data_IF_801150488477
#
_entry.id   IF_801150488477
#
_cell.length_a   1.000
_cell.length_b   1.000
_cell.length_c   1.000
_cell.angle_alpha   90.00
_cell.angle_beta   90.00
_cell.angle_gamma   90.00
#
_symmetry.space_group_name_H-M   'P 1'
#
loop_
_entity.id
_entity.type
_entity.pdbx_description
1 polymer ?
#
# COMPACT_ATOMS: atom_id res chain seq x y z
N UNK A 1 0.41 -13.64 10.38
CA UNK A 1 1.40 -13.69 12.03
C UNK A 1 -0.09 -12.49 13.01
N UNK A 2 -0.01 -13.17 14.62
CA UNK A 2 -0.83 -11.80 14.96
C UNK A 2 0.34 -11.73 16.64
N UNK A 3 -0.05 -10.34 16.98
CA UNK A 3 0.52 -9.82 18.18
C UNK A 3 -0.56 -9.22 19.36
N UNK A 4 -0.03 -9.03 20.34
CA UNK A 4 -1.04 -8.27 21.42
C UNK A 4 -0.59 -7.03 21.62
N UNK A 5 -1.30 -6.16 21.92
CA UNK A 5 -0.74 -5.01 21.62
C UNK A 5 -2.18 -3.69 22.20
N UNK A 6 -2.26 -3.17 23.02
CA UNK A 6 -2.74 -2.34 23.81
C UNK A 6 -3.88 -3.21 24.31
N UNK A 7 -4.13 -4.80 24.74
CA UNK A 7 -5.34 -5.15 25.17
C UNK A 7 -5.41 -5.94 24.01
N UNK A 8 -5.66 -5.76 22.53
CA UNK A 8 -5.93 -6.72 21.64
C UNK A 8 -5.60 -7.13 20.73
N UNK A 9 -5.92 -8.12 20.07
CA UNK A 9 -4.60 -9.41 19.29
C UNK A 9 -5.11 -8.99 17.56
N UNK A 10 -3.81 -8.18 17.14
CA UNK A 10 -3.53 -7.93 16.28
C UNK A 10 -2.93 -8.58 15.21
N UNK A 11 -3.41 -7.89 14.05
CA UNK A 11 -2.29 -9.49 12.64
C UNK A 11 -1.42 -8.16 12.08
N UNK A 12 -0.32 -9.07 11.69
CA UNK A 12 0.55 -8.17 10.58
C UNK A 12 0.89 -9.48 9.67
N UNK A 13 1.36 -8.78 8.23
CA UNK A 13 1.87 -9.80 6.83
C UNK A 13 3.16 -9.04 6.62
N UNK A 14 3.69 -10.09 6.81
CA UNK A 14 5.14 -9.84 6.41
C UNK A 14 5.91 -10.36 5.17
N UNK A 15 6.17 -9.38 4.01
CA UNK A 15 6.82 -10.13 2.85
C UNK A 15 8.46 -9.79 2.49
N UNK A 16 9.29 -11.25 2.58
CA UNK A 16 10.62 -11.29 2.75
C UNK A 16 11.05 -11.32 1.43
N UNK A 17 12.22 -10.93 0.58
CA UNK A 17 12.67 -11.22 -0.72
C UNK A 17 13.92 -11.53 -0.37
N UNK A 18 14.24 -12.57 -1.36
CA UNK A 18 15.21 -13.25 -1.41
C UNK A 18 16.00 -12.48 -1.71
N UNK A 19 16.11 -11.53 -2.55
CA UNK A 19 17.25 -10.19 -2.91
C UNK A 19 16.21 -9.55 -2.72
N UNK A 20 17.54 -7.82 -2.29
CA UNK A 20 16.56 -6.62 -2.77
C UNK A 20 15.60 -5.82 -3.40
N UNK A 21 14.61 -5.42 -3.74
CA UNK A 21 14.04 -4.81 -4.67
C UNK A 21 14.25 -3.31 -4.50
N UNK A 22 14.21 -2.78 -6.13
CA UNK A 22 14.29 -1.37 -6.18
C UNK A 22 12.34 -0.91 -5.44
N UNK A 23 12.56 0.49 -4.63
CA UNK A 23 11.22 0.55 -4.79
C UNK A 23 10.48 1.94 -4.50
N UNK A 24 9.80 2.81 -4.68
CA UNK A 24 9.20 3.78 -4.59
C UNK A 24 8.01 3.76 -3.20
N UNK A 25 8.08 4.41 -2.44
CA UNK A 25 7.10 4.43 -1.77
C UNK A 25 6.58 5.66 -0.74
N UNK A 26 5.33 6.09 -0.32
CA UNK A 26 4.87 6.96 0.66
C UNK A 26 4.84 6.54 2.15
N UNK A 27 5.11 5.33 2.07
CA UNK A 27 5.05 4.77 3.53
C UNK A 27 5.57 5.42 4.84
N UNK A 28 4.88 5.60 5.79
CA UNK A 28 5.76 6.16 6.62
C UNK A 28 7.43 5.53 7.37
N UNK A 29 6.94 4.31 7.18
CA UNK A 29 8.67 3.47 7.72
C UNK A 29 9.37 3.14 6.27
N UNK A 30 10.27 3.45 5.80
CA UNK A 30 11.50 3.22 4.76
C UNK A 30 10.72 3.85 3.64
N UNK A 31 9.76 4.74 3.62
CA UNK A 31 9.36 5.52 2.31
C UNK A 31 10.62 6.68 1.30
N UNK A 32 10.04 6.74 0.51
CA UNK A 32 11.15 7.16 -0.47
C UNK A 32 11.58 6.70 -1.54
N UNK A 33 12.41 6.37 -2.21
CA UNK A 33 12.80 5.44 -3.26
C UNK A 33 14.53 5.29 -2.64
N UNK A 34 14.48 3.46 -2.81
CA UNK A 34 15.79 2.75 -2.11
C UNK A 34 15.46 1.10 -2.43
N UNK A 35 16.37 0.44 -1.86
CA UNK A 35 16.54 -0.88 -2.24
C UNK A 35 15.92 -1.21 -0.83
N UNK A 36 14.87 -2.32 -0.59
CA UNK A 36 13.86 -2.70 0.19
C UNK A 36 14.32 -4.15 0.42
N UNK A 37 13.97 -4.91 1.54
CA UNK A 37 14.09 -6.40 1.69
C UNK A 37 13.18 -6.91 2.21
N UNK A 38 12.34 -6.26 2.57
CA UNK A 38 11.39 -6.73 3.14
C UNK A 38 10.03 -5.52 3.43
N UNK A 39 8.22 -5.88 3.30
CA UNK A 39 7.46 -4.64 3.06
C UNK A 39 6.87 -5.71 4.66
N UNK A 40 6.29 -4.68 5.65
CA UNK A 40 5.69 -5.34 6.98
C UNK A 40 4.44 -4.14 6.65
N UNK A 41 3.03 -5.01 6.97
CA UNK A 41 1.99 -4.31 6.68
C UNK A 41 1.52 -5.02 8.44
N UNK A 42 1.09 -3.85 9.34
CA UNK A 42 0.66 -3.89 10.38
C UNK A 42 -0.89 -3.67 10.74
N UNK A 43 -1.46 -4.57 10.99
CA UNK A 43 -2.95 -4.00 12.00
C UNK A 43 -2.79 -2.98 13.30
N UNK A 44 -3.58 -2.35 13.59
CA UNK A 44 -3.46 -1.36 14.25
C UNK A 44 -5.12 -1.58 15.21
N UNK A 45 -5.16 -0.82 16.08
CA UNK A 45 -6.50 -0.83 16.74
C UNK A 45 -7.16 0.06 15.89
N UNK A 46 -8.43 0.42 16.03
CA UNK A 46 -9.35 1.90 15.53
C UNK A 46 -9.26 2.84 15.97
N UNK A 47 -8.78 2.95 17.24
CA UNK A 47 -8.67 3.94 18.24
C UNK A 47 -6.99 4.63 18.24
N UNK A 48 -6.09 3.85 17.32
CA UNK A 48 -4.77 4.22 16.87
C UNK A 48 -4.68 5.58 16.93
N UNK A 49 -3.60 6.56 17.82
CA UNK A 49 -3.55 7.58 18.12
C UNK A 49 -1.96 8.06 17.96
N UNK A 50 -1.30 7.07 18.47
CA UNK A 50 0.10 7.50 17.98
C UNK A 50 0.72 8.58 17.34
N UNK A 51 1.63 9.18 16.97
CA UNK A 51 2.27 10.23 16.50
C UNK A 51 3.66 9.31 15.91
N UNK A 52 4.36 8.84 16.72
CA UNK A 52 5.73 8.69 16.24
C UNK A 52 4.86 6.67 14.88
N UNK A 53 4.63 7.27 14.31
CA UNK A 53 4.30 5.91 13.56
C UNK A 53 5.78 4.97 13.00
N UNK A 54 6.72 6.28 12.40
CA UNK A 54 8.01 6.16 12.08
C UNK A 54 8.79 4.72 13.05
N UNK A 55 8.96 5.33 14.35
CA UNK A 55 9.54 4.41 15.64
C UNK A 55 8.30 3.50 16.20
N UNK A 56 7.49 3.42 16.18
CA UNK A 56 6.36 2.19 16.10
C UNK A 56 6.45 1.06 15.19
N UNK A 57 7.06 1.38 13.96
CA UNK A 57 6.71 0.61 12.77
C UNK A 57 8.55 -0.31 13.12
N UNK A 58 9.53 0.73 13.41
CA UNK A 58 10.60 0.03 13.97
C UNK A 58 10.91 -1.04 14.53
N UNK A 59 9.80 -0.38 15.81
CA UNK A 59 9.74 -1.54 17.16
C UNK A 59 9.27 -2.68 16.46
N UNK A 60 8.38 -2.73 15.59
CA UNK A 60 7.46 -4.06 15.46
C UNK A 60 8.60 -4.75 14.54
N UNK A 61 9.73 -4.27 13.35
CA UNK A 61 10.33 -4.71 12.73
C UNK A 61 11.31 -5.17 13.31
N UNK A 62 11.73 -4.45 14.14
CA UNK A 62 12.96 -5.08 15.44
C UNK A 62 12.70 -6.86 15.85
N UNK A 63 11.17 -6.59 16.28
CA UNK A 63 10.46 -7.96 17.50
C UNK A 63 10.18 -8.81 16.04
N UNK A 64 10.17 -8.62 14.95
CA UNK A 64 10.22 -9.69 13.66
C UNK A 64 11.41 -9.98 13.27
N UNK A 65 12.33 -9.69 13.89
CA UNK A 65 14.18 -9.97 13.50
C UNK A 65 13.87 -9.44 11.75
N UNK A 66 13.67 -8.72 11.37
CA UNK A 66 13.79 -7.76 9.88
C UNK A 66 14.79 -7.23 10.10
N UNK A 67 15.68 -7.57 9.05
CA UNK A 67 16.98 -7.33 8.74
C UNK A 67 17.50 -6.20 7.78
N UNK A 68 18.48 -4.93 7.55
CA UNK A 68 17.98 -4.18 6.55
C UNK A 68 16.80 -3.19 6.20
N UNK A 69 17.36 -2.49 5.10
CA UNK A 69 16.10 -1.52 5.20
C UNK A 69 14.59 -2.51 4.39
N UNK A 70 13.31 -1.81 5.09
CA UNK A 70 12.38 -2.11 4.27
C UNK A 70 11.51 -1.51 4.69
N UNK A 71 10.07 -1.38 4.40
CA UNK A 71 9.11 -0.95 4.12
C UNK A 71 8.08 -1.27 5.51
N UNK A 72 7.09 0.10 5.99
CA UNK A 72 6.49 -0.45 7.38
C UNK A 72 5.08 0.44 6.79
N UNK A 73 3.87 -0.17 6.83
CA UNK A 73 2.59 0.18 6.72
C UNK A 73 1.71 0.19 7.80
N UNK A 74 1.14 0.90 8.05
CA UNK A 74 -0.30 0.56 9.06
C UNK A 74 -1.84 0.72 8.52
N UNK A 75 -2.47 -0.22 9.12
CA UNK A 75 -3.89 -0.04 8.97
C UNK A 75 -4.72 -0.44 10.44
N UNK A 76 -6.12 0.08 9.87
CA UNK A 76 -6.89 -0.15 10.86
C UNK A 76 -7.92 -1.92 10.62
N UNK A 77 -7.78 -2.26 9.44
CA UNK A 77 -8.24 -3.56 8.31
C UNK A 77 -7.58 -4.16 9.24
N UNK A 78 -7.47 -5.90 9.18
CA UNK A 78 -7.09 -7.06 9.83
C UNK A 78 -6.28 -7.08 8.42
N UNK A 79 -5.05 -7.46 8.35
CA UNK A 79 -4.57 -7.95 7.37
C UNK A 79 -4.89 -9.30 7.05
N UNK A 80 -5.27 -10.03 7.67
CA UNK A 80 -5.52 -11.22 7.34
C UNK A 80 -6.79 -11.28 5.83
N UNK A 81 -7.47 -9.82 5.86
CA UNK A 81 -8.32 -9.62 4.77
C UNK A 81 -7.66 -8.85 3.67
N UNK A 82 -6.53 -8.73 3.55
CA UNK A 82 -5.60 -8.51 2.13
C UNK A 82 -6.18 -9.09 0.52
N UNK A 83 -6.59 -7.80 0.30
CA UNK A 83 -6.98 -8.59 -1.31
C UNK A 83 -5.98 -8.07 -2.18
N UNK A 84 -5.46 -9.08 -3.15
CA UNK A 84 -5.03 -9.04 -4.12
C UNK A 84 -5.55 -9.07 -5.92
N UNK A 85 -4.85 -8.50 -6.49
CA UNK A 85 -4.85 -8.59 -7.79
C UNK A 85 -3.50 -8.74 -8.89
N UNK A 86 -3.73 -9.82 -9.78
CA UNK A 86 -2.02 -9.59 -10.39
C UNK A 86 -2.56 -9.76 -12.08
N UNK A 87 -1.54 -9.61 -12.53
CA UNK A 87 -1.61 -9.55 -14.10
C UNK A 87 -0.03 -9.45 -14.69
N UNK A 88 0.23 -10.79 -15.50
CA UNK A 88 1.10 -10.53 -16.25
C UNK A 88 2.72 -11.03 -15.72
N UNK A 89 2.46 -11.10 -14.13
CA UNK A 89 3.26 -11.26 -13.40
C UNK A 89 3.55 -10.06 -12.76
N UNK A 90 2.83 -9.20 -12.66
CA UNK A 90 2.60 -8.10 -11.89
C UNK A 90 1.74 -8.71 -10.34
N UNK A 91 2.32 -8.34 -9.29
CA UNK A 91 1.60 -8.88 -7.99
C UNK A 91 1.45 -7.59 -7.01
N UNK A 92 0.31 -7.63 -6.29
CA UNK A 92 -0.28 -6.02 -5.53
C UNK A 92 -1.37 -6.69 -4.46
N UNK A 93 -1.14 -6.46 -3.80
CA UNK A 93 -1.61 -6.27 -2.30
C UNK A 93 -2.47 -4.97 -1.84
N UNK A 94 -3.55 -5.47 -1.49
CA UNK A 94 -4.14 -4.30 -0.97
C UNK A 94 -5.14 -4.10 0.40
N UNK A 95 -4.85 -3.29 1.53
CA UNK A 95 -5.61 -3.37 2.80
C UNK A 95 -6.31 -2.15 1.87
N UNK A 96 -8.04 -2.86 2.49
CA UNK A 96 -8.74 -1.17 2.22
C UNK A 96 -9.55 -1.00 3.50
N UNK A 97 -9.83 0.16 3.82
CA UNK A 97 -10.43 0.54 4.74
C UNK A 97 -11.07 1.85 4.84
N UNK A 98 -12.06 2.30 3.86
CA UNK A 98 -13.30 3.23 3.93
C UNK A 98 -13.67 3.90 4.57
N UNK A 99 -13.63 3.75 6.05
CA UNK A 99 -14.62 4.44 7.06
C UNK A 99 -14.55 6.16 7.19
N UNK A 100 -13.38 6.23 6.38
CA UNK A 100 -13.15 8.15 5.97
C UNK A 100 -12.89 8.07 5.02
N UNK A 101 -12.84 7.57 3.73
CA UNK A 101 -13.18 7.78 2.54
C UNK A 101 -13.79 9.54 1.80
N UNK A 102 -13.00 10.29 1.13
CA UNK A 102 -13.08 11.24 0.36
C UNK A 102 -12.59 12.10 -0.41
N UNK A 103 -12.92 13.15 -1.04
CA UNK A 103 -11.93 13.48 -2.35
C UNK A 103 -10.96 14.61 -1.65
N UNK A 104 -10.22 14.05 -2.80
CA UNK A 104 -8.80 14.84 -2.65
C UNK A 104 -8.64 16.26 -2.52
N UNK A 105 -9.61 17.01 -3.02
CA UNK A 105 -9.65 18.30 -3.01
C UNK A 105 -11.20 18.86 -2.42
N UNK A 106 -11.33 18.02 -1.50
CA UNK A 106 -12.20 18.21 -0.80
C UNK A 106 -12.08 19.63 0.23
N UNK A 107 -13.40 20.45 0.51
CA UNK A 107 -13.16 21.64 1.70
C UNK A 107 -12.80 21.30 3.04
N UNK A 108 -11.45 22.27 3.74
CA UNK A 108 -11.18 21.80 4.42
C UNK A 108 -11.86 21.96 5.92
N UNK A 109 -12.11 21.61 7.06
CA UNK A 109 -12.94 20.96 8.21
C UNK A 109 -12.45 19.85 8.39
N UNK A 110 -12.61 18.70 8.15
CA UNK A 110 -12.56 17.29 8.59
C UNK A 110 -11.07 17.13 9.10
N UNK A 111 -11.11 17.18 10.58
CA UNK A 111 -10.07 16.71 11.32
C UNK A 111 -10.19 15.77 11.02
N UNK A 112 -9.34 14.49 11.07
CA UNK A 112 -9.12 13.43 11.00
C UNK A 112 -9.05 12.54 12.66
N UNK A 113 -10.16 12.17 12.37
CA UNK A 113 -10.91 11.90 13.95
C UNK A 113 -11.00 9.87 13.82
N UNK A 114 -10.86 9.31 13.01
CA UNK A 114 -10.48 7.88 12.92
C UNK A 114 -9.52 7.78 11.33
N UNK A 115 -8.99 5.99 11.57
CA UNK A 115 -7.78 5.79 10.15
C UNK A 115 -8.49 5.26 9.44
N UNK A 116 -8.99 5.74 8.81
CA UNK A 116 -9.74 5.00 6.75
C UNK A 116 -8.20 4.93 6.24
N UNK A 117 -7.75 3.62 5.76
CA UNK A 117 -6.38 3.64 5.16
C UNK A 117 -6.47 2.52 4.06
N UNK A 118 -6.33 2.97 2.76
CA UNK A 118 -5.83 2.25 1.59
C UNK A 118 -4.35 1.67 1.55
N UNK A 119 -3.81 0.98 2.05
CA UNK A 119 -2.31 0.55 1.43
C UNK A 119 -2.02 -0.39 0.34
N UNK A 120 -1.67 0.25 -0.39
CA UNK A 120 -1.15 -0.43 -1.63
C UNK A 120 0.25 -1.09 -2.10
N UNK A 121 0.29 -2.06 -2.26
CA UNK A 121 1.72 -2.89 -2.42
C UNK A 121 1.80 -3.35 -3.71
N UNK A 122 2.50 -2.56 -4.78
CA UNK A 122 2.59 -3.43 -6.17
C UNK A 122 4.12 -4.04 -6.64
N UNK A 123 3.96 -5.05 -6.88
CA UNK A 123 5.56 -5.54 -7.39
C UNK A 123 5.35 -6.04 -8.89
N UNK A 124 6.20 -5.03 -9.81
CA UNK A 124 6.19 -5.53 -10.93
C UNK A 124 7.89 -6.10 -11.47
N UNK A 125 7.70 -7.29 -12.53
CA UNK A 125 8.87 -8.23 -12.63
C UNK A 125 9.66 -7.52 -13.89
N UNK A 126 9.79 -6.19 -14.00
CA UNK A 126 10.65 -5.49 -14.76
C UNK A 126 11.02 -4.03 -13.80
N UNK A 127 12.37 -4.12 -14.21
CA UNK A 127 13.35 -3.29 -13.88
C UNK A 127 12.62 -1.90 -14.03
N UNK A 128 12.42 -1.00 -13.12
CA UNK A 128 11.83 0.94 -13.84
C UNK A 128 13.25 1.48 -13.42
N UNK A 129 13.06 2.85 -14.76
CA UNK A 129 13.44 3.78 -14.37
C UNK A 129 13.07 4.94 -13.12
N UNK A 130 14.13 5.53 -12.63
CA UNK A 130 13.37 6.18 -11.15
C UNK A 130 11.85 7.53 -11.84
N UNK A 131 11.79 7.44 -12.81
CA UNK A 131 10.75 8.54 -13.15
C UNK A 131 9.87 7.56 -13.54
N UNK A 132 10.31 6.38 -14.00
CA UNK A 132 8.88 5.56 -14.80
C UNK A 132 8.42 5.20 -13.28
N UNK A 133 8.91 4.91 -11.81
CA UNK A 133 8.64 4.27 -10.44
C UNK A 133 7.69 5.66 -9.65
N UNK A 134 7.86 6.53 -10.64
CA UNK A 134 7.16 8.29 -9.95
C UNK A 134 6.00 7.90 -10.97
N UNK A 135 5.38 7.52 -12.03
CA UNK A 135 4.25 7.21 -13.15
C UNK A 135 4.05 6.48 -12.58
N UNK A 136 4.31 4.79 -12.14
CA UNK A 136 3.74 3.82 -11.77
C UNK A 136 3.25 4.20 -10.22
N UNK A 137 3.17 4.80 -9.08
CA UNK A 137 2.85 5.46 -8.10
C UNK A 137 2.00 6.62 -8.43
N UNK A 138 1.67 7.29 -9.39
CA UNK A 138 0.49 7.85 -10.21
C UNK A 138 -0.24 6.99 -10.57
N UNK A 139 0.13 6.09 -11.68
CA UNK A 139 -0.94 5.25 -12.30
C UNK A 139 -1.73 3.97 -11.07
N UNK A 140 -0.72 3.79 -9.97
CA UNK A 140 -1.57 3.42 -8.75
C UNK A 140 -2.85 3.95 -8.18
N UNK A 141 -2.23 5.21 -7.67
CA UNK A 141 -3.18 6.35 -7.36
C UNK A 141 -4.46 6.18 -8.08
N UNK A 142 -4.37 6.45 -9.66
CA UNK A 142 -5.53 6.63 -10.01
C UNK A 142 -6.70 5.74 -10.19
N UNK A 143 -5.97 4.25 -10.93
CA UNK A 143 -6.44 2.99 -10.81
C UNK A 143 -7.41 2.87 -9.21
N UNK A 144 -6.35 3.19 -7.99
CA UNK A 144 -7.24 3.06 -6.47
C UNK A 144 -8.35 3.72 -6.79
N UNK A 145 -8.36 4.83 -7.85
CA UNK A 145 -9.35 6.12 -7.17
C UNK A 145 -10.19 5.59 -7.93
N UNK A 146 -10.46 5.20 -9.78
CA UNK A 146 -11.17 4.34 -10.44
C UNK A 146 -12.26 3.42 -9.64
N UNK A 147 -10.77 1.95 -8.97
CA UNK A 147 -11.86 1.49 -8.09
C UNK A 147 -12.73 1.34 -7.45
N UNK A 148 -12.39 2.83 -6.53
CA UNK A 148 -13.36 3.22 -5.30
C UNK A 148 -15.09 4.02 -5.95
N UNK A 149 -14.36 4.41 -7.09
CA UNK A 149 -15.66 4.85 -7.54
C UNK A 149 -16.71 3.62 -8.37
N UNK A 150 -16.33 2.73 -9.34
CA UNK A 150 -16.76 1.60 -9.57
C UNK A 150 -17.24 0.86 -8.70
N UNK A 151 -16.73 0.74 -7.08
CA UNK A 151 -17.11 0.42 -5.87
C UNK A 151 -18.17 0.87 -5.49
N UNK A 152 -18.53 2.05 -5.48
CA UNK A 152 -20.20 2.69 -5.42
C UNK A 152 -19.30 3.89 -4.37
N UNK A 153 -18.56 4.35 -3.66
CA UNK A 153 -17.51 4.96 -3.26
C UNK A 153 -17.41 6.60 -3.85
N UNK A 154 -17.66 7.53 -3.66
CA UNK A 154 -17.59 8.78 -4.06
C UNK A 154 -16.26 9.41 -3.32
N UNK A 155 -15.21 8.90 -3.62
CA UNK A 155 -14.29 9.09 -2.73
C UNK A 155 -12.87 8.62 -3.81
N UNK A 156 -11.78 9.69 -3.80
CA UNK A 156 -10.33 9.50 -4.49
C UNK A 156 -9.55 8.39 -3.87
N UNK A 157 -9.75 8.45 -2.35
CA UNK A 157 -9.00 7.63 -0.90
C UNK A 157 -9.59 8.22 0.01
N UNK A 158 -8.26 8.23 0.98
CA UNK A 158 -8.50 8.44 2.65
C UNK A 158 -7.54 8.89 3.04
N UNK A 159 -7.52 10.22 3.64
CA UNK A 159 -6.37 10.63 4.65
C UNK A 159 -4.74 10.38 4.57
N UNK A 160 -4.77 9.29 4.71
CA UNK A 160 -3.52 8.44 5.31
C UNK A 160 -2.95 7.12 4.26
N UNK A 161 -3.32 7.20 3.05
CA UNK A 161 -3.12 6.07 2.27
C UNK A 161 -2.15 5.77 1.71
N UNK A 162 -1.07 5.14 1.53
CA UNK A 162 0.03 4.73 1.59
C UNK A 162 0.57 3.53 0.15
N UNK A 163 1.21 3.94 -0.66
CA UNK A 163 1.88 3.32 -1.62
C UNK A 163 2.89 2.77 -1.99
N UNK A 164 3.09 1.59 -1.86
CA UNK A 164 4.71 0.96 -2.36
C UNK A 164 4.42 0.23 -3.83
N UNK A 165 5.83 0.51 -4.50
CA UNK A 165 6.01 0.30 -6.60
C UNK A 165 7.08 -0.02 -5.87
N UNK A 166 7.40 -1.77 -6.00
CA UNK A 166 8.84 -2.35 -6.03
C UNK A 166 9.12 -3.20 -7.42
N UNK A 167 10.52 -3.08 -7.98
CA UNK A 167 10.85 -3.75 -9.12
C UNK A 167 12.19 -4.44 -8.69
N UNK A 168 12.66 -5.31 -9.44
CA UNK A 168 14.02 -5.89 -9.78
C UNK A 168 15.02 -4.20 -9.41
N UNK A 169 16.14 -4.72 -8.86
CA UNK A 169 17.24 -3.51 -9.06
C UNK A 169 18.26 -3.50 -10.55
N UNK A 170 18.12 -4.76 -11.31
CA UNK A 170 18.58 -5.01 -12.73
C UNK A 170 17.84 -5.87 -14.02
N UNK A 171 18.67 -5.60 -14.68
CA UNK A 171 17.85 -5.97 -15.75
C UNK A 171 16.92 -5.04 -16.48
N UNK A 172 17.09 -4.93 -18.32
CA UNK A 172 16.24 -3.99 -19.24
C UNK A 172 15.35 -3.46 -18.29
N UNK A 173 15.34 -1.88 -18.16
CA UNK A 173 14.70 -0.66 -17.80
C UNK A 173 13.54 -0.40 -18.52
N UNK A 174 12.56 0.04 -17.85
CA UNK A 174 11.48 0.43 -18.15
C UNK A 174 11.29 1.77 -18.47
N UNK A 175 10.85 2.76 -19.23
CA UNK A 175 11.48 4.39 -19.52
C UNK A 175 9.87 4.61 -19.19
N UNK A 176 8.98 4.58 -18.78
CA UNK A 176 7.23 4.77 -18.66
C UNK A 176 6.75 3.65 -17.89
N UNK A 177 5.19 4.11 -16.90
CA UNK A 177 4.63 3.20 -16.41
C UNK A 177 3.22 3.64 -16.42
N UNK A 178 3.38 5.13 -17.27
CA UNK A 178 1.70 5.61 -17.11
C UNK A 178 0.84 4.28 -17.67
N UNK A 179 -0.49 4.90 -17.06
CA UNK A 179 -1.72 3.49 -17.42
C UNK A 179 -1.90 3.26 -19.02
N UNK A 180 -1.43 3.99 -20.27
CA UNK A 180 -0.98 3.81 -21.39
C UNK A 180 -0.01 3.10 -22.06
N UNK A 181 1.23 3.02 -21.03
CA UNK A 181 2.03 2.10 -21.43
C UNK A 181 2.24 0.74 -20.92
N UNK A 182 2.79 0.03 -21.45
CA UNK A 182 2.52 -1.69 -21.60
C UNK A 182 2.75 -1.93 -19.98
N UNK A 183 3.74 -1.80 -18.93
CA UNK A 183 3.67 -2.32 -17.56
C UNK A 183 2.34 -1.23 -17.16
N UNK A 184 2.33 -0.41 -17.38
CA UNK A 184 1.26 0.56 -16.21
C UNK A 184 0.18 0.46 -16.73
N UNK A 185 -0.30 0.53 -18.32
CA UNK A 185 -1.97 -0.78 -17.59
C UNK A 185 -2.40 -2.22 -17.57
N UNK A 186 -1.34 -2.56 -17.04
CA UNK A 186 -1.32 -3.79 -16.49
C UNK A 186 -1.23 -3.55 -14.68
N UNK A 187 -0.43 -3.04 -14.11
CA UNK A 187 -0.47 -2.54 -13.49
C UNK A 187 -1.49 -1.87 -13.00
N UNK A 188 -2.33 -1.06 -13.74
CA UNK A 188 -3.86 -0.41 -13.67
C UNK A 188 -4.70 -1.51 -12.90
N UNK A 189 -4.97 -2.86 -13.95
CA UNK A 189 -5.78 -3.52 -13.85
C UNK A 189 -5.57 -4.27 -12.50
N UNK A 190 -4.66 -4.60 -12.41
CA UNK A 190 -3.79 -5.54 -11.19
C UNK A 190 -4.65 -4.67 -9.67
N UNK A 191 -4.09 -3.07 -9.84
CA UNK A 191 -4.50 -2.08 -8.82
C UNK A 191 -5.83 -2.25 -8.83
N UNK A 192 -6.43 -2.38 -10.20
CA UNK A 192 -8.16 -1.90 -9.61
C UNK A 192 -8.88 -3.12 -9.41
N UNK A 193 -8.29 -4.06 -9.91
CA UNK A 193 -8.64 -5.34 -9.29
C UNK A 193 -8.58 -5.32 -7.68
N UNK A 194 -7.80 -5.69 -7.38
CA UNK A 194 -7.20 -5.60 -5.81
C UNK A 194 -8.17 -4.45 -4.89
N UNK A 195 -8.00 -3.58 -5.31
CA UNK A 195 -8.93 -2.17 -4.53
C UNK A 195 -10.44 -2.46 -4.67
N UNK A 196 -11.17 -2.38 -6.10
CA UNK A 196 -12.29 -3.24 -5.92
C UNK A 196 -12.81 -4.47 -5.47
N UNK A 197 -12.09 -5.13 -5.04
CA UNK A 197 -12.47 -6.34 -4.16
C UNK A 197 -12.41 -5.98 -2.90
N UNK A 198 -11.57 -5.16 -2.41
CA UNK A 198 -11.18 -4.75 -1.48
C UNK A 198 -11.91 -3.93 -0.49
N UNK A 199 -12.94 -3.36 -1.53
CA UNK A 199 -13.50 -2.02 -1.36
C UNK A 199 -15.12 -2.45 -1.16
N UNK A 200 -15.41 -3.55 -1.78
CA UNK A 200 -16.45 -4.64 -2.27
C UNK A 200 -16.87 -5.11 -0.65
N UNK A 201 -15.52 -5.83 -0.21
CA UNK A 201 -15.27 -6.46 0.88
C UNK A 201 -15.82 -5.74 2.44
N UNK A 202 -15.40 -4.55 2.09
CA UNK A 202 -15.06 -3.40 3.11
C UNK A 202 -16.72 -3.06 3.52
N UNK A 203 -16.99 -3.16 2.27
CA UNK A 203 -18.70 -2.36 2.24
C UNK A 203 -19.86 -2.93 2.28
N UNK A 204 -19.53 -4.58 2.42
CA UNK A 204 -20.42 -5.29 3.22
C UNK A 204 -20.33 -6.26 4.72
N UNK A 205 -19.44 -5.13 5.34
CA UNK A 205 -18.99 -5.32 6.74
C UNK A 205 -19.92 -3.82 7.58
#
# INVERSE_FOLDING_TARGET
MSRQEDGADLSVAVWRFGSPLLALSSAPYGGGWGARHWILAAQVAAGYSRLDLAGHLAGLAGGLALDGPGIGMLTAVDVRLISSGQEDGIAVAATVGLSHSGWAAAADGGGMTSAGTVNIIAVLPRRLSRAALVNAVMTVTEAKSQALWDAGFAATGTPSDAVAVLCPPSGPGEAFAGPRSRWGSRLARAVHQAVLDGSRAAGAR
#
